data_IF_091454499594
#
_entry.id   IF_091454499594
#
_cell.length_a   1.000
_cell.length_b   1.000
_cell.length_c   1.000
_cell.angle_alpha   90.00
_cell.angle_beta   90.00
_cell.angle_gamma   90.00
#
_symmetry.space_group_name_H-M   'P 1'
#
loop_
_entity.id
_entity.type
_entity.pdbx_description
1 polymer ?
#
# COMPACT_ATOMS: atom_id res chain seq x y z
N UNK A 1 -5.02 8.23 0.91
CA UNK A 1 -6.48 8.77 0.20
C UNK A 1 -7.72 8.40 1.35
N UNK A 2 -7.91 6.57 1.02
CA UNK A 2 -8.98 6.08 1.63
C UNK A 2 -8.55 5.16 2.90
N UNK A 3 -8.08 5.90 4.11
CA UNK A 3 -7.31 5.24 4.98
C UNK A 3 -8.16 4.67 5.77
N UNK A 4 -9.43 4.84 6.10
CA UNK A 4 -10.89 4.19 6.70
C UNK A 4 -11.33 3.04 6.22
N UNK A 5 -11.47 2.72 4.74
CA UNK A 5 -12.26 1.70 3.92
C UNK A 5 -12.72 2.22 3.16
N UNK A 6 -13.20 1.35 1.99
CA UNK A 6 -13.63 1.72 0.61
C UNK A 6 -14.57 3.11 0.30
N UNK A 7 -14.15 4.62 -0.63
CA UNK A 7 -15.70 5.66 -0.56
C UNK A 7 -14.98 6.33 0.68
N UNK A 8 -14.49 6.31 1.98
CA UNK A 8 -14.35 6.72 3.35
C UNK A 8 -12.91 7.87 2.88
N UNK A 9 -13.00 9.10 1.87
CA UNK A 9 -12.65 9.93 1.86
C UNK A 9 -11.57 10.79 2.84
N UNK A 10 -10.17 10.72 3.50
CA UNK A 10 -10.09 11.40 4.04
C UNK A 10 -10.02 12.61 3.66
N UNK A 11 -10.83 13.52 3.79
CA UNK A 11 -10.72 14.97 3.64
C UNK A 11 -9.89 16.00 4.48
N UNK A 12 -9.27 15.32 5.33
CA UNK A 12 -8.60 16.45 6.49
C UNK A 12 -6.81 16.54 5.61
N UNK A 13 -6.69 14.76 5.24
CA UNK A 13 -5.68 15.02 4.79
C UNK A 13 -5.51 15.35 3.08
N UNK A 14 -6.60 15.11 2.46
CA UNK A 14 -6.63 15.86 0.73
C UNK A 14 -6.61 17.27 1.20
N UNK A 15 -7.16 18.29 2.18
CA UNK A 15 -6.61 19.54 2.32
C UNK A 15 -5.38 19.74 2.96
N UNK A 16 -5.00 18.93 3.81
CA UNK A 16 -3.16 19.04 3.41
C UNK A 16 -2.74 18.89 2.29
N UNK A 17 -3.07 18.33 1.49
CA UNK A 17 -2.29 18.51 0.09
C UNK A 17 -2.79 19.46 -0.77
N UNK A 18 -3.74 20.39 -0.54
CA UNK A 18 -4.25 21.23 -1.32
C UNK A 18 -3.33 22.44 -1.02
N UNK A 19 -3.78 22.85 0.87
CA UNK A 19 -2.68 23.69 1.50
C UNK A 19 -0.93 23.26 1.10
N UNK A 20 -0.21 22.26 0.56
CA UNK A 20 0.95 22.27 0.14
C UNK A 20 0.95 22.19 -1.26
N UNK A 21 0.02 22.18 -2.21
CA UNK A 21 -0.33 22.68 -3.34
C UNK A 21 -0.23 24.53 -3.80
N UNK A 22 -0.68 24.38 -2.63
CA UNK A 22 -1.39 26.35 -2.63
C UNK A 22 -0.01 26.90 -2.32
N UNK A 23 1.34 26.23 -1.13
CA UNK A 23 2.26 27.04 -1.10
C UNK A 23 3.42 26.60 -2.24
N UNK A 24 2.87 25.78 -2.93
CA UNK A 24 4.03 25.72 -4.08
C UNK A 24 3.87 26.76 -5.36
N UNK A 25 2.67 26.60 -5.34
CA UNK A 25 2.16 27.97 -6.14
C UNK A 25 3.01 29.34 -6.10
N UNK A 26 2.44 29.72 -4.59
CA UNK A 26 3.24 30.62 -3.73
C UNK A 26 4.31 31.29 -4.53
N UNK A 27 5.64 29.88 -4.69
CA UNK A 27 7.18 29.67 -5.38
C UNK A 27 6.92 29.66 -6.93
N UNK A 28 5.61 29.66 -7.64
CA UNK A 28 5.93 28.97 -8.52
C UNK A 28 6.10 27.73 -9.44
N UNK A 29 5.94 27.09 -8.41
CA UNK A 29 6.60 25.44 -8.79
C UNK A 29 5.27 25.16 -8.89
N UNK A 30 5.84 23.93 -10.18
CA UNK A 30 4.75 23.07 -10.30
C UNK A 30 4.52 21.56 -10.14
N UNK A 31 3.44 21.41 -9.39
CA UNK A 31 2.97 20.15 -8.73
C UNK A 31 2.73 18.78 -9.91
N UNK A 32 3.11 18.02 -9.62
CA UNK A 32 2.65 16.36 -10.20
C UNK A 32 2.48 15.72 -8.92
N UNK A 33 0.69 15.17 -8.84
CA UNK A 33 0.49 14.30 -8.17
C UNK A 33 1.10 12.94 -8.48
N UNK A 34 1.91 12.41 -7.84
CA UNK A 34 1.98 10.88 -7.71
C UNK A 34 1.56 10.31 -6.87
N UNK A 35 0.68 9.39 -7.45
CA UNK A 35 -0.58 8.09 -6.48
C UNK A 35 0.74 7.13 -6.11
N UNK A 36 1.78 7.31 -5.08
CA UNK A 36 2.90 6.29 -5.63
C UNK A 36 2.82 5.02 -4.51
N UNK A 37 3.51 4.05 -5.10
CA UNK A 37 3.52 2.43 -4.18
C UNK A 37 4.64 1.88 -4.72
N UNK A 38 4.97 1.07 -3.67
CA UNK A 38 5.97 0.15 -3.45
C UNK A 38 5.63 -1.18 -2.70
N UNK A 39 6.08 -2.57 -3.47
CA UNK A 39 5.43 -3.81 -3.08
C UNK A 39 3.90 -3.49 -2.31
N UNK A 40 2.95 -2.84 -3.00
CA UNK A 40 1.69 -2.93 -2.87
C UNK A 40 1.20 -1.83 -1.37
N UNK A 41 1.89 -2.35 -0.43
CA UNK A 41 1.77 -1.74 0.94
C UNK A 41 2.22 -1.48 2.28
N UNK A 42 2.48 -1.07 3.10
CA UNK A 42 3.36 -1.11 4.45
C UNK A 42 3.16 -2.47 4.84
N UNK A 43 1.97 -3.36 4.67
CA UNK A 43 1.62 -4.56 5.49
C UNK A 43 2.13 -5.67 4.12
N UNK A 44 2.88 -5.13 3.03
CA UNK A 44 3.76 -5.86 2.50
C UNK A 44 4.88 -5.23 2.20
N UNK A 45 5.61 -4.78 2.98
CA UNK A 45 7.43 -4.25 3.36
C UNK A 45 7.47 -3.15 2.48
N UNK A 46 6.58 -2.24 1.87
CA UNK A 46 6.68 -1.20 0.93
C UNK A 46 5.76 0.01 1.41
N UNK A 47 4.74 0.63 0.12
CA UNK A 47 4.22 1.51 0.64
C UNK A 47 2.73 1.68 -0.57
N UNK A 48 1.87 2.79 -0.10
CA UNK A 48 0.89 2.94 -1.13
C UNK A 48 -0.64 2.24 -0.79
N UNK A 49 -1.34 1.42 -1.41
CA UNK A 49 -2.31 0.95 -0.26
C UNK A 49 -2.33 0.51 0.97
N UNK A 50 -3.71 1.08 1.44
CA UNK A 50 -4.00 0.83 2.59
C UNK A 50 -4.16 -0.75 3.64
N UNK A 51 -4.03 -0.64 4.07
CA UNK A 51 -4.31 -2.32 5.07
C UNK A 51 -5.55 -3.50 5.16
N UNK A 52 -6.10 -2.27 4.75
CA UNK A 52 -8.06 -2.57 4.81
C UNK A 52 -7.92 -3.47 2.93
N UNK A 53 -7.21 -3.34 2.06
CA UNK A 53 -7.21 -3.92 0.67
C UNK A 53 -6.50 -5.30 1.20
N UNK A 54 -5.47 -5.61 2.50
CA UNK A 54 -5.08 -6.70 2.44
C UNK A 54 -5.96 -7.83 3.62
N UNK A 55 -6.71 -7.34 4.18
CA UNK A 55 -7.81 -7.65 5.22
C UNK A 55 -8.67 -8.25 4.75
N UNK A 56 -9.15 -7.26 3.62
CA UNK A 56 -10.31 -8.20 2.08
C UNK A 56 -10.32 -9.30 1.71
N UNK A 57 -9.14 -9.12 1.30
CA UNK A 57 -8.65 -10.87 0.33
C UNK A 57 -8.37 -11.87 0.94
N UNK A 58 -8.60 -11.10 2.67
CA UNK A 58 -8.29 -12.40 3.92
C UNK A 58 -6.97 -12.71 4.48
N UNK A 59 -6.18 -11.96 4.42
CA UNK A 59 -4.66 -11.71 4.90
C UNK A 59 -5.10 -11.04 6.31
N UNK A 60 -4.36 -12.25 7.67
CA UNK A 60 -4.37 -11.22 9.01
C UNK A 60 -2.94 -10.11 8.79
N UNK A 61 -3.14 -8.98 8.73
CA UNK A 61 -2.29 -8.24 8.47
C UNK A 61 -1.52 -7.99 10.14
N UNK A 62 -1.59 -8.42 10.98
CA UNK A 62 -1.19 -8.41 12.36
C UNK A 62 0.09 -9.44 12.28
N UNK A 63 -0.06 -10.59 11.49
CA UNK A 63 0.39 -11.56 11.34
C UNK A 63 1.79 -12.20 9.99
N UNK A 64 1.64 -11.13 8.99
CA UNK A 64 2.25 -10.87 7.90
C UNK A 64 4.06 -11.62 8.12
N UNK A 65 4.75 -11.09 8.82
CA UNK A 65 6.07 -11.47 8.89
C UNK A 65 6.06 -12.91 9.47
N UNK A 66 5.15 -13.25 10.58
CA UNK A 66 5.38 -14.38 11.15
C UNK A 66 5.08 -15.40 10.22
N UNK A 67 3.73 -15.30 9.57
CA UNK A 67 3.51 -16.30 7.68
C UNK A 67 4.73 -16.12 6.83
N UNK A 68 5.73 -15.17 6.75
CA UNK A 68 6.81 -15.08 5.79
C UNK A 68 6.12 -14.49 4.73
N UNK A 69 4.97 -14.13 4.15
CA UNK A 69 3.79 -13.40 3.41
C UNK A 69 4.49 -12.19 3.21
N UNK A 70 5.23 -11.37 3.48
CA UNK A 70 5.85 -10.45 3.47
C UNK A 70 6.94 -10.04 4.64
N UNK A 71 8.45 -9.96 4.13
CA UNK A 71 9.15 -9.15 5.25
C UNK A 71 9.18 -7.87 5.47
N UNK A 72 8.69 -7.33 6.36
CA UNK A 72 8.48 -5.55 6.93
C UNK A 72 9.43 -5.69 7.91
N UNK A 73 9.70 -4.19 7.73
CA UNK A 73 10.83 -3.57 8.70
C UNK A 73 10.59 -3.70 9.87
N UNK A 74 8.89 -3.27 10.58
CA UNK A 74 8.58 -3.95 11.95
C UNK A 74 8.46 -5.19 12.67
N UNK A 75 8.57 -6.42 11.21
CA UNK A 75 8.57 -8.00 11.61
C UNK A 75 10.30 -8.33 12.07
N UNK A 76 10.92 -7.07 11.10
CA UNK A 76 12.68 -7.67 10.69
C UNK A 76 13.06 -7.08 11.86
N UNK A 77 13.28 -5.93 12.35
CA UNK A 77 13.15 -5.10 13.10
C UNK A 77 14.91 -4.24 12.66
N UNK A 78 15.98 -3.92 13.41
CA UNK A 78 17.26 -3.08 13.23
C UNK A 78 18.55 -4.21 13.57
N UNK A 79 19.39 -4.13 12.66
CA UNK A 79 19.34 -3.48 10.74
C UNK A 79 18.97 -3.66 9.96
N UNK A 80 18.04 -3.16 9.17
CA UNK A 80 17.01 -3.86 8.10
C UNK A 80 17.96 -4.16 6.89
N UNK A 81 17.88 -5.12 6.46
CA UNK A 81 18.99 -5.17 5.34
C UNK A 81 19.17 -4.20 4.33
N UNK A 82 19.64 -4.10 3.41
CA UNK A 82 20.02 -3.06 2.66
C UNK A 82 19.48 -3.57 1.11
N UNK A 83 18.32 -2.93 0.39
CA UNK A 83 17.81 -3.64 -0.48
C UNK A 83 16.72 -5.34 -0.48
N UNK A 84 16.66 -4.97 0.89
CA UNK A 84 15.42 -6.26 0.88
C UNK A 84 14.26 -5.80 0.71
N UNK A 85 13.57 -5.15 0.57
CA UNK A 85 12.38 -4.70 0.93
C UNK A 85 11.94 -5.03 -0.92
N UNK A 86 13.00 -4.50 -1.81
CA UNK A 86 12.15 -4.98 -3.52
C UNK A 86 11.73 -6.34 -3.04
N UNK A 87 12.51 -7.30 -2.63
CA UNK A 87 12.91 -8.92 -2.76
C UNK A 87 10.81 -9.45 -2.18
N UNK A 88 10.31 -8.30 -2.10
CA UNK A 88 8.65 -8.76 -1.56
C UNK A 88 7.75 -8.58 -3.09
N UNK A 89 8.37 -8.10 -4.30
CA UNK A 89 7.86 -8.66 -5.74
C UNK A 89 7.42 -10.33 -5.40
N UNK A 90 8.11 -10.50 -4.89
CA UNK A 90 8.32 -12.61 -5.09
C UNK A 90 7.41 -13.21 -4.02
N UNK A 91 6.75 -12.41 -2.77
CA UNK A 91 6.65 -12.82 -1.71
C UNK A 91 4.86 -12.71 -1.73
N UNK A 92 4.30 -13.87 -0.86
CA UNK A 92 2.55 -14.08 -1.11
C UNK A 92 1.96 -12.93 -1.41
N UNK A 93 2.01 -11.58 -0.25
CA UNK A 93 1.48 -10.91 0.22
C UNK A 93 1.56 -9.77 -1.36
N UNK A 94 2.43 -9.22 -1.50
CA UNK A 94 2.56 -8.58 -3.08
C UNK A 94 2.05 -9.33 -4.26
N UNK A 95 2.36 -10.28 -4.32
CA UNK A 95 2.00 -11.19 -5.67
C UNK A 95 0.29 -11.54 -5.59
N UNK A 96 -0.25 -11.84 -4.20
CA UNK A 96 -1.43 -12.12 -4.56
C UNK A 96 -2.10 -10.82 -4.84
N UNK A 97 -1.87 -9.48 -4.14
CA UNK A 97 -2.34 -8.13 -4.46
C UNK A 97 -2.04 -7.91 -5.70
N UNK A 98 -1.44 -8.05 -6.59
CA UNK A 98 -0.75 -7.69 -7.79
C UNK A 98 -1.70 -8.86 -8.81
N UNK A 99 -2.27 -10.19 -8.73
CA UNK A 99 -3.10 -11.21 -9.07
C UNK A 99 -4.32 -10.45 -9.39
N UNK A 100 -4.54 -10.12 -7.89
CA UNK A 100 -6.01 -9.88 -8.03
C UNK A 100 -6.11 -8.31 -8.58
N UNK A 101 -5.53 -7.19 -8.03
CA UNK A 101 -5.66 -5.93 -9.02
C UNK A 101 -6.26 -6.15 -10.54
N UNK A 102 -4.88 -6.67 -11.01
CA UNK A 102 -4.83 -7.04 -12.68
C UNK A 102 -5.77 -7.89 -13.17
N UNK A 103 -6.18 -9.05 -12.55
CA UNK A 103 -6.55 -10.21 -12.87
C UNK A 103 -7.50 -11.17 -11.95
N UNK A 104 -8.02 -10.26 -10.72
CA UNK A 104 -9.13 -10.80 -10.01
C UNK A 104 -10.32 -10.91 -10.75
N UNK A 105 -11.23 -10.99 -11.81
CA UNK A 105 -11.90 -11.17 -12.03
C UNK A 105 -11.86 -12.72 -12.78
N UNK A 106 -10.41 -13.25 -13.15
CA UNK A 106 -10.01 -14.59 -14.07
C UNK A 106 -10.01 -15.43 -12.54
N UNK A 107 -9.30 -14.97 -11.53
CA UNK A 107 -8.68 -15.92 -11.01
C UNK A 107 -9.60 -15.90 -9.82
N UNK A 108 -9.86 -14.98 -9.20
CA UNK A 108 -10.95 -14.53 -8.16
C UNK A 108 -12.12 -14.52 -8.49
N UNK A 109 -13.45 -14.98 -9.82
CA UNK A 109 -14.32 -14.91 -9.99
C UNK A 109 -15.44 -14.74 -9.13
N UNK A 110 -15.49 -15.31 -8.28
CA UNK A 110 -16.65 -15.51 -7.43
C UNK A 110 -15.99 -14.16 -5.90
N UNK A 111 -15.21 -14.14 -5.81
CA UNK A 111 -15.09 -12.56 -4.90
C UNK A 111 -15.41 -11.70 -5.48
N UNK A 112 -16.78 -11.39 -4.42
CA UNK A 112 -17.69 -9.59 -4.27
C UNK A 112 -17.32 -8.84 -2.82
N UNK A 113 -17.53 -7.73 -3.77
CA UNK A 113 -16.87 -6.91 -2.49
C UNK A 113 -17.91 -5.77 -1.83
#
# INVERSE_FOLDING_TARGET
VEHKGPGLYDFEYLEYIKQVVKKAGDYGISVWIDPHQDVWSRWSGGDGAPSWTLDLVGFNTSRIYESGAAITHQGYGDPYPRMMWPSNHQRLATGTMFTLFFAGRKYAPNMTL
#
